data_IF_249166375922
#
_entry.id   IF_249166375922
#
_cell.length_a   1.000
_cell.length_b   1.000
_cell.length_c   1.000
_cell.angle_alpha   90.00
_cell.angle_beta   90.00
_cell.angle_gamma   90.00
#
_symmetry.space_group_name_H-M   'P 1'
#
loop_
_entity.id
_entity.type
_entity.pdbx_description
1 polymer ?
#
# COMPACT_ATOMS: atom_id res chain seq x y z
N UNK A 1 -31.00 5.53 7.52
CA UNK A 1 -30.24 5.67 8.37
C UNK A 1 -28.66 5.61 8.33
N UNK A 2 -28.17 6.30 7.19
CA UNK A 2 -26.81 6.04 7.07
C UNK A 2 -26.21 6.52 8.05
N UNK A 3 -25.39 6.22 8.90
CA UNK A 3 -24.48 6.51 9.81
C UNK A 3 -23.29 7.14 9.41
N UNK A 4 -23.15 8.34 8.59
CA UNK A 4 -21.80 8.98 8.76
C UNK A 4 -20.76 8.41 9.88
N UNK A 5 -19.78 8.15 8.98
CA UNK A 5 -18.94 7.82 10.12
C UNK A 5 -18.26 8.88 10.38
N UNK A 6 -17.87 9.68 11.34
CA UNK A 6 -17.06 10.96 12.20
C UNK A 6 -15.92 10.58 11.07
N UNK A 7 -15.54 11.99 10.88
CA UNK A 7 -14.30 12.25 10.25
C UNK A 7 -12.79 12.27 10.61
N UNK A 8 -12.87 12.10 11.83
CA UNK A 8 -11.98 11.69 12.47
C UNK A 8 -11.65 10.31 12.71
N UNK A 9 -12.79 9.06 12.66
CA UNK A 9 -13.13 7.76 12.92
C UNK A 9 -12.56 7.28 11.43
N UNK A 10 -13.09 8.06 10.46
CA UNK A 10 -12.43 7.85 8.99
C UNK A 10 -10.75 7.41 8.85
N UNK A 11 -9.90 8.76 9.31
CA UNK A 11 -8.68 9.10 9.05
C UNK A 11 -7.94 8.08 10.26
N UNK A 12 -8.68 7.67 11.94
CA UNK A 12 -8.45 6.48 12.60
C UNK A 12 -8.01 5.37 11.52
N UNK A 13 -9.26 4.47 11.32
CA UNK A 13 -9.19 3.29 10.25
C UNK A 13 -8.45 3.07 9.17
N UNK A 14 -8.51 4.32 8.39
CA UNK A 14 -7.61 4.62 7.53
C UNK A 14 -5.95 4.55 7.73
N UNK A 15 -5.46 4.99 8.62
CA UNK A 15 -4.51 4.82 9.40
C UNK A 15 -3.81 3.47 9.56
N UNK A 16 -4.66 3.18 10.44
CA UNK A 16 -4.45 1.39 10.50
C UNK A 16 -4.76 0.37 9.35
N UNK A 17 -5.66 0.45 8.51
CA UNK A 17 -5.96 0.20 7.56
C UNK A 17 -4.64 -0.10 5.67
N UNK A 18 -3.47 1.07 6.36
CA UNK A 18 -2.51 1.67 5.40
C UNK A 18 -1.60 0.77 6.03
N UNK A 19 -0.80 0.72 7.69
CA UNK A 19 -0.94 -0.17 8.46
C UNK A 19 -0.55 -2.06 7.98
N UNK A 20 -1.65 -2.22 8.03
CA UNK A 20 -1.91 -3.18 7.94
C UNK A 20 -1.42 -3.92 6.27
N UNK A 21 -2.56 -3.08 5.29
CA UNK A 21 -1.69 -3.11 3.85
C UNK A 21 -0.23 -3.18 3.88
N UNK A 22 0.31 -2.15 4.20
CA UNK A 22 1.53 -2.32 4.15
C UNK A 22 2.06 -3.53 4.60
N UNK A 23 2.27 -3.43 5.73
CA UNK A 23 2.44 -5.07 6.73
C UNK A 23 2.24 -5.95 5.51
N UNK A 24 1.35 -6.18 4.84
CA UNK A 24 0.88 -7.76 4.27
C UNK A 24 1.91 -6.99 3.08
N UNK A 25 1.52 -6.55 2.58
CA UNK A 25 1.88 -5.93 0.55
C UNK A 25 3.48 -6.43 0.94
N UNK A 26 4.46 -5.95 2.08
CA UNK A 26 6.10 -6.47 2.48
C UNK A 26 6.30 -7.35 2.44
N UNK A 27 5.58 -8.02 3.25
CA UNK A 27 5.80 -9.75 3.43
C UNK A 27 5.40 -10.16 2.40
N UNK A 28 4.29 -10.48 1.52
CA UNK A 28 4.09 -10.92 0.08
C UNK A 28 5.50 -10.30 -1.08
N UNK A 29 5.68 -8.94 -0.88
CA UNK A 29 6.97 -9.18 -1.87
C UNK A 29 8.24 -9.68 -1.24
N UNK A 30 8.48 -9.59 -0.34
CA UNK A 30 9.54 -10.62 0.10
C UNK A 30 10.18 -11.21 0.04
N UNK A 31 8.79 -12.11 0.14
CA UNK A 31 8.78 -13.58 0.11
C UNK A 31 8.21 -14.03 -1.55
N UNK A 32 8.21 -13.05 -2.75
CA UNK A 32 8.29 -13.60 -3.92
C UNK A 32 9.79 -12.62 -4.49
N UNK A 33 10.32 -11.62 -3.86
CA UNK A 33 11.40 -11.55 -3.91
C UNK A 33 12.59 -12.77 -3.81
N UNK A 34 12.72 -13.53 -2.49
CA UNK A 34 13.24 -14.08 -2.36
C UNK A 34 13.04 -15.74 -2.87
N UNK A 35 11.96 -16.00 -3.30
CA UNK A 35 11.10 -17.28 -4.42
C UNK A 35 11.89 -17.13 -5.57
N UNK A 36 11.71 -16.05 -6.31
CA UNK A 36 12.01 -15.59 -8.05
C UNK A 36 12.85 -14.90 -8.13
N UNK A 37 13.46 -13.65 -7.40
CA UNK A 37 14.45 -12.79 -7.82
C UNK A 37 16.14 -13.39 -7.04
N UNK A 38 15.71 -13.24 -6.07
CA UNK A 38 17.19 -13.91 -5.64
C UNK A 38 18.07 -15.29 -6.32
N UNK A 39 19.26 -14.92 -6.79
CA UNK A 39 20.24 -15.84 -7.54
C UNK A 39 20.10 -15.26 -9.29
N UNK A 40 19.26 -14.65 -9.68
CA UNK A 40 18.68 -14.07 -11.27
C UNK A 40 19.75 -13.25 -11.68
N UNK A 41 20.26 -12.50 -10.70
CA UNK A 41 21.18 -11.74 -10.91
C UNK A 41 20.58 -9.83 -10.68
N UNK A 42 21.63 -9.37 -10.26
CA UNK A 42 21.57 -8.15 -9.76
C UNK A 42 20.89 -7.29 -10.32
N UNK A 43 20.45 -7.41 -11.60
CA UNK A 43 19.66 -6.31 -12.59
C UNK A 43 18.28 -6.58 -12.72
N UNK A 44 18.10 -8.10 -12.00
CA UNK A 44 16.55 -8.64 -12.33
C UNK A 44 16.38 -7.93 -10.53
N UNK A 45 16.96 -8.36 -9.34
CA UNK A 45 16.35 -7.51 -7.79
C UNK A 45 16.31 -6.05 -8.22
N UNK A 46 17.07 -5.65 -8.75
CA UNK A 46 16.47 -3.69 -9.18
C UNK A 46 14.89 -3.82 -9.72
N UNK A 47 15.23 -4.65 -10.64
CA UNK A 47 14.12 -4.18 -11.56
C UNK A 47 12.56 -4.52 -10.97
N UNK A 48 12.62 -5.64 -10.29
CA UNK A 48 11.83 -5.96 -9.53
C UNK A 48 11.09 -5.52 -8.16
N UNK A 49 12.35 -5.00 -7.40
CA UNK A 49 12.16 -4.14 -6.10
C UNK A 49 11.35 -2.86 -6.66
N UNK A 50 12.17 -2.29 -7.86
CA UNK A 50 11.42 -0.89 -8.61
C UNK A 50 10.07 -0.79 -8.51
N UNK A 51 9.63 -1.97 -9.64
CA UNK A 51 8.44 -1.90 -9.74
C UNK A 51 7.58 -2.44 -8.73
N UNK A 52 7.41 -3.06 -7.82
CA UNK A 52 7.13 -3.08 -6.45
C UNK A 52 6.95 -2.07 -5.44
N UNK A 53 8.05 -1.44 -5.60
CA UNK A 53 8.22 0.39 -4.75
C UNK A 53 7.05 1.39 -6.06
N UNK A 54 6.82 1.00 -7.12
CA UNK A 54 5.77 1.93 -7.79
C UNK A 54 4.10 1.41 -7.40
N UNK A 55 3.93 -0.28 -7.69
CA UNK A 55 2.54 -0.71 -7.68
C UNK A 55 1.63 -0.91 -6.39
N UNK A 56 2.50 -0.35 -5.07
CA UNK A 56 1.52 -0.27 -4.06
C UNK A 56 1.12 0.79 -3.96
N UNK A 57 1.35 2.14 -4.80
CA UNK A 57 1.34 3.65 -4.34
C UNK A 57 -0.16 3.89 -5.33
N UNK A 58 -0.93 2.92 -6.42
CA UNK A 58 -2.45 2.52 -7.06
C UNK A 58 -3.12 2.79 -5.73
N UNK A 59 -3.00 1.65 -4.64
CA UNK A 59 -3.92 1.18 -3.49
C UNK A 59 -4.18 2.03 -2.53
N UNK A 60 -2.79 2.51 -2.44
CA UNK A 60 -3.13 3.83 -0.98
C UNK A 60 -3.53 5.25 -1.71
N UNK A 61 -3.19 5.64 -2.83
CA UNK A 61 -3.83 6.98 -3.50
C UNK A 61 -5.21 6.58 -3.14
N UNK A 62 -5.84 5.30 -3.39
CA UNK A 62 -6.87 5.24 -3.65
C UNK A 62 -7.58 5.23 -1.82
N UNK A 63 -6.79 4.70 -1.32
CA UNK A 63 -7.64 4.90 0.27
C UNK A 63 -7.13 6.13 0.90
N UNK A 64 -5.80 6.94 0.68
CA UNK A 64 -6.33 8.37 0.94
C UNK A 64 -7.20 9.26 0.39
N UNK A 65 -7.99 8.94 -1.01
CA UNK A 65 -9.12 9.43 -1.15
C UNK A 65 -10.11 9.13 -0.70
N UNK A 66 -9.98 8.06 0.27
CA UNK A 66 -11.45 7.36 1.52
C UNK A 66 -11.28 7.93 2.86
N UNK A 67 -9.89 8.28 3.07
CA UNK A 67 -9.80 8.79 4.30
C UNK A 67 -9.77 10.70 4.15
N UNK A 68 -9.47 11.08 3.51
CA UNK A 68 -9.85 12.70 3.13
C UNK A 68 -10.20 12.89 1.93
N UNK A 69 -11.24 13.86 1.62
CA UNK A 69 -11.67 14.27 0.19
C UNK A 69 -10.58 15.62 -0.26
N UNK A 70 -9.47 14.82 -0.50
CA UNK A 70 -7.88 15.63 -1.32
C UNK A 70 -8.66 16.41 -2.36
N UNK A 71 -9.59 15.94 -2.98
CA UNK A 71 -10.36 16.87 -3.93
C UNK A 71 -10.90 18.17 -3.32
N UNK A 72 -11.34 18.57 -2.42
CA UNK A 72 -11.86 19.66 -1.48
C UNK A 72 -11.40 20.70 -1.58
N UNK A 73 -10.00 20.86 -0.94
CA UNK A 73 -9.25 21.44 -0.21
C UNK A 73 -8.44 22.38 -0.92
#
# INVERSE_FOLDING_TARGET
MATKIPERSRKLIGIVAVIIYLTIYCFIIAAIGEFWVLGNGVGWEITFFAIAGFIWIFPIIKLFRWMDDLIRR
#
